data_IF_543599791886
#
_entry.id   IF_543599791886
#
_cell.length_a   1.000
_cell.length_b   1.000
_cell.length_c   1.000
_cell.angle_alpha   90.00
_cell.angle_beta   90.00
_cell.angle_gamma   90.00
#
_symmetry.space_group_name_H-M   'P 1'
#
loop_
_entity.id
_entity.type
_entity.pdbx_description
1 polymer ?
#
# COMPACT_ATOMS: atom_id res chain seq x y z
N UNK A 1 -8.71 -33.60 -25.83
CA UNK A 1 -7.66 -32.46 -25.63
C UNK A 1 -8.60 -31.51 -24.39
N UNK A 2 -8.59 -31.49 -22.81
CA UNK A 2 -8.92 -30.16 -22.22
C UNK A 2 -8.25 -29.28 -21.39
N UNK A 3 -9.23 -28.50 -22.40
CA UNK A 3 -8.04 -27.33 -21.64
C UNK A 3 -8.42 -26.61 -20.05
N UNK A 4 -7.31 -26.94 -19.74
CA UNK A 4 -7.56 -26.33 -18.13
C UNK A 4 -7.46 -24.73 -18.54
N UNK A 5 -9.01 -24.19 -18.65
CA UNK A 5 -8.76 -23.06 -17.40
C UNK A 5 -8.08 -22.51 -16.59
N UNK A 6 -7.05 -21.84 -16.19
CA UNK A 6 -6.60 -21.18 -15.01
C UNK A 6 -7.06 -20.03 -14.91
N UNK A 7 -8.01 -20.16 -14.14
CA UNK A 7 -9.44 -18.83 -13.57
C UNK A 7 -8.42 -18.56 -12.28
N UNK A 8 -7.42 -18.13 -12.43
CA UNK A 8 -7.10 -17.13 -11.49
C UNK A 8 -7.76 -15.81 -11.47
N UNK A 9 -9.32 -15.78 -11.13
CA UNK A 9 -10.16 -14.66 -10.88
C UNK A 9 -9.62 -13.83 -10.51
N UNK A 10 -8.53 -13.12 -10.53
CA UNK A 10 -7.89 -11.86 -9.66
C UNK A 10 -9.59 -11.04 -9.85
N UNK A 11 -9.84 -10.55 -8.53
CA UNK A 11 -10.71 -10.21 -8.46
C UNK A 11 -10.56 -8.43 -8.69
N UNK A 12 -10.53 -8.59 -10.29
CA UNK A 12 -10.35 -6.55 -10.51
C UNK A 12 -10.70 -5.71 -9.36
N UNK A 13 -12.29 -5.77 -8.99
CA UNK A 13 -12.09 -5.01 -7.43
C UNK A 13 -11.51 -4.98 -6.45
N UNK A 14 -10.76 -6.07 -5.66
CA UNK A 14 -9.55 -6.52 -5.18
C UNK A 14 -8.17 -5.34 -5.68
N UNK A 15 -8.41 -5.66 -6.53
CA UNK A 15 -6.55 -5.13 -7.41
C UNK A 15 -7.49 -3.73 -7.20
N UNK A 16 -8.35 -3.34 -7.42
CA UNK A 16 -8.42 -1.92 -7.89
C UNK A 16 -8.05 -0.95 -6.48
N UNK A 17 -8.90 -1.61 -5.20
CA UNK A 17 -8.91 -1.03 -3.98
C UNK A 17 -7.30 -1.04 -3.43
N UNK A 18 -6.72 -2.22 -3.74
CA UNK A 18 -4.97 -2.39 -3.04
C UNK A 18 -4.78 -1.51 -3.74
N UNK A 19 -4.60 -1.20 -5.07
CA UNK A 19 -3.77 0.22 -6.16
C UNK A 19 -4.22 0.89 -5.38
N UNK A 20 -5.26 1.91 -4.86
CA UNK A 20 -5.65 2.81 -4.16
C UNK A 20 -5.48 2.91 -3.09
N UNK A 21 -5.07 1.97 -1.98
CA UNK A 21 -4.75 1.75 -0.90
C UNK A 21 -3.67 2.23 -0.68
N UNK A 22 -2.38 1.43 -1.63
CA UNK A 22 -1.10 1.99 -1.98
C UNK A 22 -0.80 3.22 -2.09
N UNK A 23 -1.53 4.07 -3.57
CA UNK A 23 -1.48 5.00 -3.55
C UNK A 23 -1.63 6.09 -2.59
N UNK A 24 -2.30 5.87 -1.67
CA UNK A 24 -3.00 6.86 -0.89
C UNK A 24 -1.94 7.12 0.40
N UNK A 25 -1.02 5.65 1.07
CA UNK A 25 -0.52 5.33 1.57
C UNK A 25 0.93 6.31 1.44
N UNK A 26 1.08 5.78 0.06
CA UNK A 26 2.60 6.22 -0.16
C UNK A 26 2.31 8.21 -0.64
N UNK A 27 1.15 8.54 -0.90
CA UNK A 27 1.17 10.05 -0.86
C UNK A 27 0.95 10.28 0.41
N UNK A 28 0.59 9.52 1.18
CA UNK A 28 0.68 10.49 2.66
C UNK A 28 2.41 10.22 3.07
N UNK A 29 3.38 9.10 2.74
CA UNK A 29 4.31 8.98 3.38
C UNK A 29 5.54 10.32 2.80
N UNK A 30 4.86 10.39 1.02
CA UNK A 30 5.71 11.37 0.71
C UNK A 30 5.53 12.45 1.08
N UNK A 31 4.20 13.02 2.01
CA UNK A 31 3.94 14.26 2.54
C UNK A 31 4.57 14.53 3.83
N UNK A 32 4.55 13.31 4.43
CA UNK A 32 5.12 13.56 5.97
C UNK A 32 6.62 13.31 5.78
N UNK A 33 7.28 12.94 4.73
CA UNK A 33 8.69 12.61 4.76
C UNK A 33 9.01 11.65 5.37
N UNK A 34 8.14 10.64 5.09
CA UNK A 34 8.63 9.17 5.46
C UNK A 34 8.01 8.59 6.92
N UNK A 35 7.48 10.12 7.66
CA UNK A 35 7.18 9.98 8.95
C UNK A 35 6.28 9.27 9.18
N UNK A 36 6.23 7.91 9.65
CA UNK A 36 5.37 6.94 9.91
C UNK A 36 3.93 7.08 10.92
N UNK A 37 4.48 8.09 11.91
CA UNK A 37 3.46 8.09 13.02
C UNK A 37 2.92 9.29 12.67
N UNK A 38 3.27 10.22 12.10
CA UNK A 38 2.37 11.16 11.36
C UNK A 38 1.58 10.89 10.25
N UNK A 39 2.14 9.97 9.46
CA UNK A 39 1.39 9.15 8.35
C UNK A 39 0.23 8.24 8.89
N UNK A 40 0.40 7.54 9.66
CA UNK A 40 -0.15 7.05 10.34
C UNK A 40 -2.01 7.92 11.13
N UNK A 41 -1.26 9.03 11.72
CA UNK A 41 -1.93 10.18 12.23
C UNK A 41 -2.68 10.80 11.21
N UNK A 42 -2.18 10.79 9.76
CA UNK A 42 -2.80 11.67 9.07
C UNK A 42 -4.28 10.86 7.78
N UNK A 43 -3.61 9.62 7.89
CA UNK A 43 -4.67 8.76 7.53
C UNK A 43 -5.93 8.28 8.43
N UNK A 44 -5.73 8.50 9.67
CA UNK A 44 -6.45 8.43 11.25
C UNK A 44 -6.16 6.45 11.43
N UNK A 45 -4.92 5.88 11.05
CA UNK A 45 -5.24 4.69 11.24
C UNK A 45 -4.09 4.02 12.36
N UNK A 46 -3.83 3.18 12.46
CA UNK A 46 -3.05 2.71 13.66
C UNK A 46 -1.58 2.54 13.08
N UNK A 47 -0.49 2.93 13.68
CA UNK A 47 0.50 3.11 12.97
C UNK A 47 1.42 1.52 13.01
N UNK A 48 0.84 0.68 13.78
CA UNK A 48 1.33 -1.18 13.25
C UNK A 48 0.49 -1.62 12.14
N UNK A 49 -0.60 -1.10 11.65
CA UNK A 49 -1.17 -1.58 10.54
C UNK A 49 -0.87 -0.32 9.53
N UNK A 50 -0.48 0.48 9.41
CA UNK A 50 0.47 1.33 8.86
C UNK A 50 1.66 0.41 8.01
N UNK A 51 2.90 0.26 9.42
CA UNK A 51 3.16 -0.86 9.17
C UNK A 51 3.39 -1.70 8.51
N UNK A 52 2.12 -3.09 8.63
CA UNK A 52 2.09 -4.57 8.16
C UNK A 52 1.34 -3.75 6.54
N UNK A 53 1.28 -2.60 5.86
CA UNK A 53 0.64 -2.60 5.03
C UNK A 53 2.27 -1.93 3.90
N UNK A 54 2.93 -1.69 4.90
CA UNK A 54 4.24 -1.07 3.81
C UNK A 54 4.92 -1.89 3.59
N UNK A 55 5.07 -3.16 4.59
CA UNK A 55 5.28 -4.16 4.33
C UNK A 55 4.69 -5.08 2.96
N UNK A 56 3.70 -5.11 3.30
CA UNK A 56 2.41 -5.93 2.19
C UNK A 56 2.72 -5.33 1.09
N UNK A 57 2.78 -4.01 0.90
CA UNK A 57 3.20 -3.49 -0.41
C UNK A 57 4.74 -2.73 -1.33
N UNK A 58 5.60 -3.76 -0.33
CA UNK A 58 7.00 -3.51 -0.76
C UNK A 58 7.50 -1.95 -0.82
N UNK A 59 6.89 -0.59 -0.30
CA UNK A 59 6.91 0.52 -0.28
C UNK A 59 8.41 0.84 0.33
N UNK A 60 9.15 1.44 -0.39
CA UNK A 60 10.70 1.59 0.25
C UNK A 60 10.15 3.16 0.71
N UNK A 61 10.20 3.12 2.31
CA UNK A 61 10.04 4.18 3.02
C UNK A 61 11.52 4.93 3.15
N UNK A 62 12.55 5.02 2.53
CA UNK A 62 13.71 5.28 2.69
C UNK A 62 13.64 6.22 0.98
N UNK A 63 13.09 5.82 0.22
CA UNK A 63 12.47 6.99 -0.95
C UNK A 63 12.19 8.42 -0.19
N UNK A 64 11.26 8.14 0.68
CA UNK A 64 10.85 9.74 1.01
C UNK A 64 11.59 10.34 2.11
N UNK A 65 12.96 10.04 2.26
CA UNK A 65 13.72 10.78 3.68
C UNK A 65 14.61 11.99 2.99
N UNK A 66 14.33 11.84 1.68
CA UNK A 66 15.43 12.59 0.14
C UNK A 66 14.43 13.94 -0.22
N UNK A 67 13.58 14.89 0.39
CA UNK A 67 13.94 16.06 0.26
C UNK A 67 14.36 17.50 0.71
#
# INVERSE_FOLDING_TARGET
MSIRIHKAKTNALARCVSECEKAVIMHVLLKTKGDQSEAASLLGIKESFLADKIHQYEIDCARFELK
#
